data_IF_502776719012
#
_entry.id   IF_502776719012
#
_cell.length_a   1.000
_cell.length_b   1.000
_cell.length_c   1.000
_cell.angle_alpha   90.00
_cell.angle_beta   90.00
_cell.angle_gamma   90.00
#
_symmetry.space_group_name_H-M   'P 1'
#
loop_
_entity.id
_entity.type
_entity.pdbx_description
1 polymer ?
#
# COMPACT_ATOMS: atom_id res chain seq x y z
N UNK A 1 15.91 25.61 1.94
CA UNK A 1 16.25 24.42 1.26
C UNK A 1 15.95 25.25 -0.60
N UNK A 2 17.22 25.06 -1.16
CA UNK A 2 17.85 25.04 -2.49
C UNK A 2 16.15 24.38 -3.26
N UNK A 3 16.35 24.66 -4.52
CA UNK A 3 15.17 24.07 -5.67
C UNK A 3 15.92 23.03 -6.10
N UNK A 4 17.29 22.87 -6.01
CA UNK A 4 18.30 21.79 -6.89
C UNK A 4 18.10 20.70 -5.45
N UNK A 5 18.33 21.07 -3.74
CA UNK A 5 18.14 20.35 -2.66
C UNK A 5 17.09 19.47 -3.04
N UNK A 6 15.70 20.64 -3.12
CA UNK A 6 14.09 19.66 -2.78
C UNK A 6 14.16 18.41 -4.20
N UNK A 7 14.61 18.99 -5.22
CA UNK A 7 14.08 18.06 -6.35
C UNK A 7 15.05 16.96 -6.03
N UNK A 8 16.60 16.87 -5.43
CA UNK A 8 17.07 15.32 -5.14
C UNK A 8 16.68 14.63 -3.89
N UNK A 9 16.06 15.58 -3.44
CA UNK A 9 14.89 15.10 -2.14
C UNK A 9 13.49 14.42 -2.08
N UNK A 10 13.50 15.13 -2.78
CA UNK A 10 12.19 14.28 -3.78
C UNK A 10 11.66 12.91 -4.68
N UNK A 11 13.59 12.93 -5.64
CA UNK A 11 13.90 12.30 -6.40
C UNK A 11 14.35 10.59 -5.46
N UNK A 12 14.90 11.12 -4.15
CA UNK A 12 15.43 9.74 -3.32
C UNK A 12 14.27 9.31 -2.50
N UNK A 13 12.93 9.97 -2.31
CA UNK A 13 11.93 9.63 -1.67
C UNK A 13 10.67 9.10 -2.39
N UNK A 14 10.72 8.92 -3.69
CA UNK A 14 10.07 8.15 -4.70
C UNK A 14 10.48 7.02 -4.70
N UNK A 15 12.08 6.87 -5.18
CA UNK A 15 13.20 5.80 -4.63
C UNK A 15 12.73 5.05 -3.55
N UNK A 16 12.49 5.54 -2.46
CA UNK A 16 12.63 5.13 -1.14
C UNK A 16 11.27 4.62 -1.69
N UNK A 17 10.26 4.69 -1.69
CA UNK A 17 8.46 4.29 -1.44
C UNK A 17 8.92 3.22 -2.63
N UNK A 18 9.44 3.28 -3.91
CA UNK A 18 9.11 2.65 -4.70
C UNK A 18 10.13 1.17 -4.09
N UNK A 19 10.99 1.23 -3.63
CA UNK A 19 12.02 0.37 -2.76
C UNK A 19 10.92 -0.60 -1.80
N UNK A 20 10.30 0.52 -0.92
CA UNK A 20 9.60 -0.18 -0.26
C UNK A 20 8.07 -1.17 -0.85
N UNK A 21 7.75 -0.63 -1.89
CA UNK A 21 6.85 -1.80 -2.61
C UNK A 21 7.01 -2.55 -3.08
N UNK A 22 8.50 -2.51 -3.71
CA UNK A 22 8.62 -3.98 -4.13
C UNK A 22 9.54 -4.88 -3.16
N UNK A 23 9.59 -4.43 -1.70
CA UNK A 23 9.56 -5.71 -0.67
C UNK A 23 8.41 -6.19 -0.09
N UNK A 24 7.59 -5.07 -0.60
CA UNK A 24 5.61 -5.29 0.29
C UNK A 24 5.67 -6.45 -1.08
N UNK A 25 5.60 -6.07 -1.89
CA UNK A 25 5.15 -7.02 -3.04
C UNK A 25 5.62 -8.58 -2.96
N UNK A 26 7.16 -8.82 -2.93
CA UNK A 26 7.10 -9.86 -1.83
C UNK A 26 6.97 -11.13 -0.78
N UNK A 27 6.71 -9.87 0.16
CA UNK A 27 6.34 -10.43 1.85
C UNK A 27 4.78 -10.73 1.33
N UNK A 28 3.90 -10.06 0.28
CA UNK A 28 2.20 -10.11 0.47
C UNK A 28 2.01 -11.25 -0.60
N UNK A 29 2.79 -11.97 -1.13
CA UNK A 29 2.82 -13.08 -2.11
C UNK A 29 2.26 -14.19 -1.61
N UNK A 30 2.79 -14.24 0.15
CA UNK A 30 2.84 -15.77 0.96
C UNK A 30 1.61 -14.92 1.69
N UNK A 31 0.57 -13.91 1.43
CA UNK A 31 -0.33 -13.78 2.33
C UNK A 31 -1.90 -14.11 1.46
N UNK A 32 -2.94 -15.06 1.60
CA UNK A 32 -3.55 -15.60 0.88
C UNK A 32 -4.73 -14.42 1.45
N UNK A 33 -5.56 -14.23 0.41
CA UNK A 33 -6.41 -13.35 0.80
C UNK A 33 -7.77 -14.11 1.83
N UNK A 34 -8.30 -13.28 2.44
CA UNK A 34 -9.37 -13.85 3.36
C UNK A 34 -10.38 -14.00 2.58
N UNK A 35 -11.07 -15.08 3.30
CA UNK A 35 -12.10 -15.59 2.89
C UNK A 35 -13.58 -15.03 2.36
N UNK A 36 -13.72 -13.94 3.41
CA UNK A 36 -14.88 -12.61 3.30
C UNK A 36 -14.29 -11.85 2.77
N UNK A 37 -13.56 -11.46 1.92
CA UNK A 37 -12.90 -10.33 1.56
C UNK A 37 -14.05 -9.98 0.35
N UNK A 38 -14.23 -10.84 -0.46
CA UNK A 38 -15.70 -10.74 -1.37
C UNK A 38 -17.16 -11.36 -0.81
N UNK A 39 -17.73 -10.11 0.19
CA UNK A 39 -18.79 -10.39 0.43
C UNK A 39 -19.77 -10.98 -0.20
N UNK A 40 -21.09 -11.53 -0.15
CA UNK A 40 -22.34 -11.86 -0.76
C UNK A 40 -22.84 -10.71 -1.87
N UNK A 41 -23.08 -9.44 -0.71
CA UNK A 41 -22.94 -8.19 -1.16
C UNK A 41 -22.25 -7.80 -2.19
N UNK A 42 -20.94 -7.86 -2.20
CA UNK A 42 -19.83 -7.34 -3.54
C UNK A 42 -19.97 -8.47 -4.98
N UNK A 43 -20.55 -9.66 -4.27
CA UNK A 43 -20.91 -10.87 -5.67
C UNK A 43 -22.05 -10.63 -6.47
N UNK A 44 -22.67 -9.74 -5.65
CA UNK A 44 -23.80 -9.63 -6.07
C UNK A 44 -24.26 -8.08 -7.01
N UNK A 45 -23.80 -8.24 -8.25
CA UNK A 45 -23.43 -6.60 -8.77
C UNK A 45 -24.71 -5.51 -9.13
N UNK A 46 -26.10 -5.90 -8.13
CA UNK A 46 -27.04 -5.29 -7.97
C UNK A 46 -27.95 -4.96 -6.63
N UNK A 47 -27.09 -5.37 -5.75
CA UNK A 47 -27.56 -5.26 -4.41
C UNK A 47 -26.78 -3.95 -3.61
N UNK A 48 -27.15 -2.74 -4.30
CA UNK A 48 -27.25 -1.39 -3.76
C UNK A 48 -25.95 -0.43 -3.29
N UNK A 49 -24.68 -1.73 -3.18
CA UNK A 49 -23.52 -1.19 -3.24
C UNK A 49 -22.44 -1.59 -4.26
N UNK A 50 -21.92 -0.52 -3.99
CA UNK A 50 -20.56 -0.87 -5.61
C UNK A 50 -19.45 -1.87 -4.33
N UNK A 51 -19.01 -2.67 -5.57
CA UNK A 51 -18.35 -3.86 -5.19
C UNK A 51 -16.67 -3.13 -5.11
N UNK A 52 -16.11 -3.93 -4.30
CA UNK A 52 -14.91 -3.20 -3.78
C UNK A 52 -14.10 -3.37 -5.25
N UNK A 53 -13.62 -2.22 -6.05
CA UNK A 53 -13.16 -1.89 -7.16
C UNK A 53 -11.40 -2.38 -7.03
N UNK A 54 -11.18 -2.58 -5.72
CA UNK A 54 -9.41 -2.70 -5.60
C UNK A 54 -9.01 -4.28 -5.40
N UNK A 55 -8.40 -5.02 -5.94
CA UNK A 55 -8.19 -6.50 -5.52
C UNK A 55 -7.85 -6.29 -3.89
N UNK A 56 -7.31 -7.54 -3.32
CA UNK A 56 -7.46 -7.51 -2.01
C UNK A 56 -5.80 -7.04 -2.15
N UNK A 57 -4.75 -7.63 -2.92
CA UNK A 57 -3.84 -7.15 -3.30
C UNK A 57 -3.39 -5.89 -3.06
N UNK A 58 -4.02 -4.78 -4.11
CA UNK A 58 -4.16 -3.65 -3.92
C UNK A 58 -4.34 -2.48 -3.41
N UNK A 59 -5.29 -2.79 -2.62
CA UNK A 59 -5.95 -2.63 -1.41
C UNK A 59 -4.82 -2.59 -0.23
N UNK A 60 -4.01 -4.09 0.26
CA UNK A 60 -3.11 -4.40 0.82
C UNK A 60 -1.91 -3.72 1.10
N UNK A 61 -1.22 -3.37 -0.53
CA UNK A 61 -0.34 -2.31 -0.70
C UNK A 61 -0.34 -1.25 -0.48
N UNK A 62 -1.89 -0.41 -0.81
CA UNK A 62 -2.35 1.21 -0.30
C UNK A 62 -2.48 0.97 1.50
N UNK A 63 -2.75 0.03 2.13
CA UNK A 63 -3.01 -0.18 3.54
C UNK A 63 -1.31 -0.15 4.25
N UNK A 64 -0.38 -0.53 3.42
CA UNK A 64 0.78 -0.87 4.25
C UNK A 64 1.48 0.45 3.81
N UNK A 65 1.52 1.12 2.50
CA UNK A 65 2.04 2.50 1.63
C UNK A 65 1.40 3.36 3.24
N UNK A 66 0.23 3.34 3.62
CA UNK A 66 -0.73 4.11 4.69
C UNK A 66 0.69 4.04 5.86
N UNK A 67 0.62 3.04 6.65
CA UNK A 67 1.60 3.03 7.76
C UNK A 67 3.02 3.32 7.28
N UNK A 68 3.57 3.25 6.18
CA UNK A 68 4.92 3.49 6.09
C UNK A 68 4.97 5.47 5.90
N UNK A 69 3.57 6.00 5.09
CA UNK A 69 3.49 7.14 5.68
C UNK A 69 3.38 7.92 6.61
N UNK A 70 2.95 6.82 7.66
CA UNK A 70 1.91 7.58 8.38
C UNK A 70 0.61 8.46 8.32
N UNK A 71 0.27 7.88 7.19
CA UNK A 71 -0.98 8.65 7.16
C UNK A 71 -2.22 8.28 7.28
N UNK A 72 -3.65 9.06 7.83
CA UNK A 72 -4.64 8.39 8.00
C UNK A 72 -5.50 8.49 6.41
N UNK A 73 -6.53 7.78 6.73
CA UNK A 73 -7.21 7.21 5.27
C UNK A 73 -7.55 8.58 4.55
N UNK A 74 -7.75 9.39 4.73
CA UNK A 74 -8.43 10.76 3.95
C UNK A 74 -7.03 11.10 3.42
N UNK A 75 -5.44 11.44 4.05
CA UNK A 75 -4.42 12.17 3.45
C UNK A 75 -3.94 10.82 2.67
N UNK A 76 -4.07 9.70 2.73
CA UNK A 76 -3.95 8.84 1.52
C UNK A 76 -4.74 8.54 0.86
N UNK A 77 -6.44 9.00 0.77
CA UNK A 77 -6.82 9.08 -0.79
C UNK A 77 -6.25 10.43 -1.33
N UNK A 78 -6.18 11.55 -0.54
CA UNK A 78 -5.14 12.78 -1.04
C UNK A 78 -3.67 12.81 -2.05
N UNK A 79 -2.97 11.59 -1.22
CA UNK A 79 -1.96 11.19 -1.09
C UNK A 79 -2.07 10.71 -3.24
N UNK A 80 -3.14 9.72 -3.28
CA UNK A 80 -3.14 9.00 -4.30
C UNK A 80 -3.56 9.71 -5.48
N UNK A 81 -4.50 11.00 -5.15
CA UNK A 81 -4.84 11.61 -6.44
C UNK A 81 -4.04 12.58 -6.59
N UNK A 82 -2.82 12.66 -5.77
CA UNK A 82 -2.20 13.71 -6.26
C UNK A 82 -0.72 13.22 -7.00
N UNK A 83 -0.81 11.49 -7.25
CA UNK A 83 0.67 10.71 -7.45
C UNK A 83 0.18 9.82 -8.59
N UNK A 84 -0.37 10.59 -9.73
CA UNK A 84 -0.95 9.46 -10.60
C UNK A 84 0.24 8.31 -11.00
N UNK A 85 1.24 8.49 -10.94
CA UNK A 85 2.56 7.74 -10.98
C UNK A 85 2.46 6.52 -10.83
N UNK A 86 1.93 6.43 -9.27
CA UNK A 86 1.70 5.59 -8.15
C UNK A 86 0.73 4.71 -8.45
N UNK A 87 -0.56 5.48 -8.82
CA UNK A 87 -1.61 4.33 -9.13
C UNK A 87 -1.27 3.85 -10.54
N UNK A 88 -0.87 4.13 -11.36
CA UNK A 88 -0.45 3.06 -12.32
C UNK A 88 0.82 2.34 -11.95
N UNK A 89 1.83 2.45 -11.16
CA UNK A 89 2.64 1.20 -10.59
C UNK A 89 1.14 0.56 -9.40
N UNK A 90 0.58 0.79 -8.90
CA UNK A 90 -0.19 -0.03 -7.95
C UNK A 90 -1.46 -1.03 -8.82
N UNK A 91 -1.29 -0.68 -10.37
CA UNK A 91 -2.46 -0.99 -11.34
C UNK A 91 -4.20 -0.08 -11.02
N UNK A 92 -4.07 0.90 -10.56
CA UNK A 92 -5.52 1.35 -10.14
C UNK A 92 -5.94 1.96 -11.29
N UNK A 93 -7.09 1.93 -11.47
CA UNK A 93 -7.88 2.57 -12.49
C UNK A 93 -8.43 3.83 -11.77
N UNK A 94 -8.79 3.53 -10.80
CA UNK A 94 -9.57 5.20 -9.66
C UNK A 94 -8.91 4.88 -8.41
N UNK A 95 -8.90 6.30 -7.83
CA UNK A 95 -8.40 6.68 -6.62
C UNK A 95 -9.38 5.97 -5.39
N UNK A 96 -9.20 5.10 -4.80
CA UNK A 96 -10.20 4.67 -3.90
C UNK A 96 -10.75 5.68 -2.88
N UNK A 97 -11.62 5.76 -2.28
CA UNK A 97 -12.22 6.38 -1.57
C UNK A 97 -11.96 6.25 0.28
N UNK A 98 -11.74 7.05 0.75
CA UNK A 98 -11.04 6.99 2.62
C UNK A 98 -12.10 5.97 2.89
N UNK A 99 -13.60 5.71 2.85
CA UNK A 99 -14.16 4.88 2.87
C UNK A 99 -14.09 3.57 2.63
N UNK A 100 -13.85 2.82 1.29
CA UNK A 100 -13.31 1.79 0.69
C UNK A 100 -12.10 1.72 1.74
N UNK A 101 -11.11 2.09 1.71
CA UNK A 101 -9.76 2.07 2.53
C UNK A 101 -10.11 1.54 3.94
N UNK A 102 -10.77 2.50 4.37
CA UNK A 102 -11.06 1.89 5.95
C UNK A 102 -11.85 0.28 5.99
N UNK A 103 -12.93 0.15 5.39
CA UNK A 103 -13.39 -0.99 5.18
C UNK A 103 -12.44 -2.14 4.95
N UNK A 104 -11.40 -2.03 4.22
CA UNK A 104 -10.65 -3.03 3.79
C UNK A 104 -9.91 -3.24 5.07
N UNK A 105 -9.39 -2.19 5.90
CA UNK A 105 -8.39 -2.27 6.70
C UNK A 105 -9.01 -3.13 7.97
N UNK A 106 -10.67 -3.04 7.85
CA UNK A 106 -11.46 -3.54 8.75
C UNK A 106 -11.60 -5.30 8.80
N UNK A 107 -11.57 -5.62 7.33
CA UNK A 107 -11.80 -6.83 6.64
C UNK A 107 -10.36 -7.54 7.02
N UNK A 108 -9.03 -6.94 6.52
CA UNK A 108 -7.31 -7.69 6.54
C UNK A 108 -7.57 -7.97 8.25
N UNK A 109 -7.94 -6.74 9.04
CA UNK A 109 -7.51 -7.21 10.40
C UNK A 109 -6.43 -5.87 10.62
N UNK A 110 -6.05 -5.46 11.91
CA UNK A 110 -4.91 -4.72 12.35
C UNK A 110 -3.69 -5.74 12.33
N UNK A 111 -4.32 -6.86 13.34
CA UNK A 111 -3.11 -8.11 13.57
C UNK A 111 -2.37 -8.38 12.19
N UNK A 112 -2.87 -8.73 11.32
CA UNK A 112 -2.39 -8.72 10.07
C UNK A 112 -1.51 -7.71 9.33
N UNK A 113 -2.44 -6.83 9.54
CA UNK A 113 -1.14 -5.81 9.18
C UNK A 113 -0.02 -5.54 9.81
N UNK A 114 -0.08 -5.73 11.01
CA UNK A 114 1.04 -5.75 12.21
C UNK A 114 2.30 -6.56 11.73
N UNK A 115 1.24 -7.68 11.22
CA UNK A 115 2.66 -9.12 10.82
C UNK A 115 3.44 -8.71 9.88
N UNK A 116 2.48 -8.18 8.96
CA UNK A 116 2.86 -7.86 7.58
C UNK A 116 4.05 -7.04 7.41
N UNK A 117 3.51 -5.98 8.31
CA UNK A 117 4.50 -4.41 8.31
C UNK A 117 5.66 -5.36 9.10
N UNK A 118 5.55 -5.60 10.01
CA UNK A 118 7.13 -6.70 10.72
C UNK A 118 8.03 -6.98 9.84
N UNK A 119 7.53 -8.15 9.01
CA UNK A 119 8.20 -8.92 8.09
C UNK A 119 8.52 -7.69 6.91
N UNK A 120 7.90 -6.60 6.63
CA UNK A 120 8.60 -5.85 5.40
C UNK A 120 10.20 -5.37 6.09
N UNK A 121 9.60 -4.94 7.59
CA UNK A 121 10.87 -3.83 8.38
C UNK A 121 12.36 -4.86 8.36
N UNK A 122 12.02 -6.54 8.62
CA UNK A 122 12.81 -7.51 8.55
C UNK A 122 13.62 -7.40 7.61
N UNK A 123 12.66 -7.57 6.34
CA UNK A 123 13.76 -7.67 4.84
C UNK A 123 14.45 -6.24 5.09
N UNK A 124 13.88 -4.85 4.61
CA UNK A 124 14.17 -4.23 4.95
C UNK A 124 16.11 -3.93 5.69
N UNK A 125 15.77 -4.28 7.24
CA UNK A 125 16.99 -4.67 7.30
C UNK A 125 18.05 -5.49 6.89
N UNK A 126 17.96 -6.35 6.51
CA UNK A 126 18.65 -7.11 5.82
C UNK A 126 19.45 -7.16 4.64
N UNK A 127 18.41 -6.26 3.43
CA UNK A 127 18.80 -5.74 2.70
C UNK A 127 20.06 -4.74 2.65
N UNK A 128 19.64 -3.75 3.86
CA UNK A 128 20.90 -2.70 4.47
C UNK A 128 22.00 -3.29 4.80
N UNK A 129 21.90 -4.28 5.46
CA UNK A 129 23.40 -5.10 6.13
C UNK A 129 24.13 -6.01 4.74
N UNK A 130 23.15 -6.23 3.71
CA UNK A 130 23.57 -6.77 2.82
C UNK A 130 24.79 -5.60 1.71
N UNK A 131 23.86 -4.31 1.64
CA UNK A 131 24.27 -2.90 1.30
C UNK A 131 26.14 -2.97 1.81
N UNK A 132 25.76 -2.81 3.67
CA UNK A 132 26.79 -2.90 4.10
C UNK A 132 28.22 -3.22 3.60
N UNK A 133 27.27 -4.85 3.86
CA UNK A 133 28.76 -6.01 3.59
C UNK A 133 29.70 -5.58 2.28
N UNK A 134 28.70 -5.04 1.28
CA UNK A 134 29.29 -5.16 -0.49
C UNK A 134 30.03 -3.58 -0.56
N UNK A 135 29.98 -2.63 0.82
CA UNK A 135 30.99 -1.62 0.51
C UNK A 135 32.07 -1.73 1.10
#
# INVERSE_FOLDING_TARGET
>A
MSKVQYVVYERASRDEERMFLDIARKVIDGVGEPKDWKSKRDLKKHAGGRPIASSFRQMLLILLLMVYHRKEYREMEAHLKNNPALLNELGLNKVPSKSSIHRAAGKIGVGTLVKINDAIIARFKKVEEELERSM
#
